data_IF_829515638286
#
_entry.id   IF_829515638286
#
_cell.length_a   1.000
_cell.length_b   1.000
_cell.length_c   1.000
_cell.angle_alpha   90.00
_cell.angle_beta   90.00
_cell.angle_gamma   90.00
#
_symmetry.space_group_name_H-M   'P 1'
#
loop_
_entity.id
_entity.type
_entity.pdbx_description
1 polymer ?
#
# COMPACT_ATOMS: atom_id res chain seq x y z
N UNK A 1 -0.03 -30.44 18.23
CA UNK A 1 0.79 -31.59 19.45
C UNK A 1 2.36 -30.35 19.75
N UNK A 2 1.85 -29.66 20.76
CA UNK A 2 3.20 -29.18 21.35
C UNK A 2 3.11 -29.43 22.42
N UNK A 3 5.05 -29.44 22.49
CA UNK A 3 5.60 -30.21 23.38
C UNK A 3 5.89 -28.99 24.74
N UNK A 4 5.60 -28.86 25.92
CA UNK A 4 5.68 -28.25 27.43
C UNK A 4 7.16 -28.54 27.85
N UNK A 5 8.09 -28.02 27.95
CA UNK A 5 9.21 -28.12 29.10
C UNK A 5 8.69 -27.93 30.41
N UNK A 6 8.12 -28.31 31.61
CA UNK A 6 8.72 -28.37 32.73
C UNK A 6 9.61 -28.02 33.12
N UNK A 7 9.67 -26.87 33.85
CA UNK A 7 10.58 -26.84 35.25
C UNK A 7 10.11 -26.70 36.21
N UNK A 8 10.33 -27.58 37.31
CA UNK A 8 10.06 -27.64 38.43
C UNK A 8 10.27 -26.30 39.85
N UNK A 9 9.47 -25.44 39.84
CA UNK A 9 9.50 -24.68 41.16
C UNK A 9 8.69 -24.98 42.16
N UNK A 10 9.10 -24.34 43.19
CA UNK A 10 8.47 -25.24 44.53
C UNK A 10 7.30 -23.94 45.43
N UNK A 11 6.52 -24.71 45.81
CA UNK A 11 4.95 -23.84 46.50
C UNK A 11 5.19 -22.46 46.79
N UNK A 12 4.58 -21.45 45.85
CA UNK A 12 4.47 -19.71 46.03
C UNK A 12 3.16 -19.39 44.69
N UNK A 13 2.18 -19.24 45.37
CA UNK A 13 1.27 -18.84 44.06
C UNK A 13 1.68 -18.62 42.64
N UNK A 14 1.22 -19.44 42.08
CA UNK A 14 1.26 -19.40 40.38
C UNK A 14 0.01 -18.26 40.30
N UNK A 15 0.21 -17.25 40.16
CA UNK A 15 -0.65 -15.91 39.60
C UNK A 15 -1.06 -16.56 38.32
N UNK A 16 -1.96 -17.09 37.80
CA UNK A 16 -2.58 -17.11 36.43
C UNK A 16 -2.73 -15.61 35.66
N UNK A 17 -1.80 -15.27 34.92
CA UNK A 17 -2.05 -14.11 34.35
C UNK A 17 -2.75 -14.47 33.47
N UNK A 18 -4.04 -14.67 32.70
CA UNK A 18 -4.95 -14.64 31.57
C UNK A 18 -3.84 -12.98 30.91
N UNK A 19 -2.97 -13.50 29.81
CA UNK A 19 -3.25 -12.27 28.86
C UNK A 19 -4.19 -12.99 27.66
N UNK A 20 -5.61 -12.58 28.01
CA UNK A 20 -6.36 -12.39 27.10
C UNK A 20 -6.83 -10.97 27.07
N UNK A 21 -6.27 -9.84 26.17
CA UNK A 21 -6.35 -8.93 26.00
C UNK A 21 -7.31 -8.78 24.45
N UNK A 22 -8.72 -7.91 24.70
CA UNK A 22 -9.11 -7.29 23.91
C UNK A 22 -9.10 -7.95 22.46
N UNK A 23 -9.82 -8.32 22.06
CA UNK A 23 -10.58 -8.55 20.21
C UNK A 23 -11.44 -8.37 19.95
N UNK A 24 -10.88 -6.41 20.01
CA UNK A 24 -12.19 -5.27 19.19
C UNK A 24 -12.77 -6.12 17.80
N UNK A 25 -13.88 -6.29 18.02
CA UNK A 25 -14.10 -6.81 16.61
C UNK A 25 -14.88 -5.56 16.07
N UNK A 26 -15.10 -4.28 16.36
CA UNK A 26 -15.61 -3.20 15.82
C UNK A 26 -14.68 -1.84 15.30
N UNK A 27 -14.91 -2.14 14.18
CA UNK A 27 -14.00 -0.80 13.23
C UNK A 27 -14.67 0.17 13.08
N UNK A 28 -14.39 1.41 12.53
CA UNK A 28 -14.23 2.83 12.29
C UNK A 28 -13.94 3.20 11.02
N UNK A 29 -14.77 3.35 9.98
CA UNK A 29 -14.32 4.72 8.68
C UNK A 29 -13.88 5.92 9.38
N UNK A 30 -12.86 6.11 8.68
CA UNK A 30 -12.37 7.93 8.84
C UNK A 30 -12.07 8.55 7.44
N UNK A 31 -13.27 8.88 7.21
CA UNK A 31 -13.49 10.03 6.20
C UNK A 31 -12.75 11.24 6.73
N UNK A 32 -12.41 11.92 5.24
CA UNK A 32 -11.28 12.82 5.30
C UNK A 32 -11.87 14.27 4.36
N UNK A 33 -13.00 13.47 3.90
CA UNK A 33 -13.92 15.05 3.08
C UNK A 33 -14.59 15.90 3.71
N UNK A 34 -13.51 16.71 4.92
CA UNK A 34 -14.28 17.67 5.93
C UNK A 34 -13.06 18.68 5.80
N UNK A 35 -13.13 20.26 6.43
CA UNK A 35 -12.25 21.27 6.38
C UNK A 35 -12.23 21.21 7.80
N UNK A 36 -12.71 20.89 8.94
CA UNK A 36 -12.98 21.57 10.55
C UNK A 36 -12.66 19.74 11.46
N UNK A 37 -11.69 19.10 10.55
CA UNK A 37 -10.99 17.50 11.44
C UNK A 37 -10.09 17.67 12.51
N UNK A 38 -10.59 17.09 13.41
CA UNK A 38 -9.38 17.15 15.05
C UNK A 38 -8.33 16.88 14.50
N UNK A 39 -7.18 17.44 15.22
CA UNK A 39 -5.69 17.00 14.96
C UNK A 39 -5.17 15.13 14.83
N UNK A 40 -4.43 14.68 13.96
CA UNK A 40 -3.96 13.26 14.06
C UNK A 40 -4.08 13.33 15.74
N UNK A 41 -3.40 13.58 16.62
CA UNK A 41 -3.40 13.17 17.78
C UNK A 41 -4.48 13.29 18.89
N UNK A 42 -5.49 14.32 18.89
CA UNK A 42 -6.61 14.36 19.20
C UNK A 42 -7.26 13.20 18.82
N UNK A 43 -7.29 12.97 17.31
CA UNK A 43 -8.33 11.56 16.89
C UNK A 43 -7.59 10.52 17.62
N UNK A 44 -6.43 10.20 17.38
CA UNK A 44 -5.84 9.12 17.93
C UNK A 44 -6.33 8.74 19.67
N UNK A 45 -6.12 9.91 20.11
CA UNK A 45 -6.18 9.88 21.57
C UNK A 45 -7.72 9.57 21.78
N UNK A 46 -9.00 10.00 21.16
CA UNK A 46 -10.14 9.93 21.31
C UNK A 46 -10.46 8.22 20.56
N UNK A 47 -9.34 7.37 19.81
CA UNK A 47 -9.70 6.41 19.53
C UNK A 47 -9.52 5.42 20.86
N UNK A 48 -8.40 5.74 21.05
CA UNK A 48 -7.68 4.51 22.72
C UNK A 48 -8.58 5.57 23.48
N UNK A 49 -9.27 6.15 23.49
CA UNK A 49 -10.41 6.49 25.25
C UNK A 49 -11.82 5.72 24.55
N UNK A 50 -11.70 4.76 23.77
CA UNK A 50 -13.07 3.95 23.20
C UNK A 50 -12.79 2.70 22.78
N UNK A 51 -13.78 1.95 22.79
CA UNK A 51 -13.56 0.37 22.52
C UNK A 51 -13.38 0.17 21.06
N UNK A 52 -12.79 1.24 20.16
CA UNK A 52 -13.16 0.99 18.67
C UNK A 52 -11.85 0.72 18.46
N UNK A 53 -11.18 -0.80 17.91
CA UNK A 53 -9.89 -1.52 17.72
C UNK A 53 -9.53 -1.47 16.77
N UNK A 54 -10.20 -0.84 15.18
CA UNK A 54 -10.09 -1.52 13.91
C UNK A 54 -10.38 0.74 13.41
N UNK A 55 -9.24 0.77 12.68
CA UNK A 55 -9.37 1.69 11.43
C UNK A 55 -9.50 1.68 10.12
N UNK A 56 -10.48 1.93 9.36
CA UNK A 56 -10.40 2.27 7.55
C UNK A 56 -9.86 3.15 7.32
N UNK A 57 -9.01 3.60 6.77
CA UNK A 57 -8.35 5.02 5.97
C UNK A 57 -8.50 5.10 4.51
N UNK A 58 -9.07 6.04 3.97
CA UNK A 58 -9.63 5.77 2.68
C UNK A 58 -7.86 6.63 2.03
N UNK A 59 -7.49 6.78 2.49
CA UNK A 59 -5.76 8.07 2.11
C UNK A 59 -4.89 7.75 3.54
N UNK A 60 -3.81 7.88 2.76
CA UNK A 60 -2.88 7.78 3.53
C UNK A 60 -2.47 8.77 5.02
N UNK A 61 -2.66 8.21 5.91
CA UNK A 61 -2.64 9.80 7.13
C UNK A 61 -1.41 9.11 7.84
N UNK A 62 0.06 9.60 7.40
CA UNK A 62 1.23 9.48 8.21
C UNK A 62 1.15 9.62 10.02
N UNK A 63 0.83 10.95 9.97
CA UNK A 63 0.32 11.90 11.04
C UNK A 63 -0.53 11.01 12.19
N UNK A 64 -1.76 10.23 11.68
CA UNK A 64 -2.34 9.21 12.24
C UNK A 64 -1.93 8.23 12.47
N UNK A 65 -1.39 7.75 11.81
CA UNK A 65 -0.44 6.47 11.60
C UNK A 65 0.85 6.43 12.89
N UNK A 66 1.48 7.79 12.75
CA UNK A 66 2.51 7.74 13.98
C UNK A 66 1.62 7.73 15.24
N UNK A 67 0.73 8.82 15.37
CA UNK A 67 -0.06 8.95 16.81
C UNK A 67 -0.79 7.74 17.05
N UNK A 68 -1.56 6.74 16.18
CA UNK A 68 -1.54 5.88 16.80
C UNK A 68 -0.61 4.56 16.64
N UNK A 69 0.60 5.16 16.74
CA UNK A 69 1.98 3.53 17.15
C UNK A 69 2.05 3.19 18.46
N UNK A 70 1.67 2.50 18.65
CA UNK A 70 1.82 1.74 20.04
C UNK A 70 0.40 1.52 20.68
N UNK A 71 -1.10 1.64 20.47
CA UNK A 71 -2.17 2.37 20.72
C UNK A 71 -2.76 1.13 20.90
N UNK A 72 -2.36 -0.45 20.10
CA UNK A 72 -2.95 -1.50 19.40
C UNK A 72 -4.46 -1.12 18.87
N UNK A 73 -4.72 -0.16 17.82
CA UNK A 73 -5.45 0.08 17.21
C UNK A 73 -4.96 -0.66 15.79
N UNK A 74 -5.96 -1.73 14.93
CA UNK A 74 -5.54 -2.46 13.57
C UNK A 74 -5.90 -1.13 12.86
N UNK A 75 -4.63 -0.99 11.68
CA UNK A 75 -5.19 -0.02 10.32
C UNK A 75 -5.84 -0.73 9.37
N UNK A 76 -6.49 -0.34 8.41
CA UNK A 76 -7.25 -1.22 7.52
C UNK A 76 -6.84 -0.04 6.54
N UNK A 77 -6.15 0.33 5.16
CA UNK A 77 -5.55 1.01 4.66
C UNK A 77 -6.11 0.70 2.79
N UNK A 78 -7.53 1.50 2.75
CA UNK A 78 -8.17 1.83 1.52
C UNK A 78 -6.68 2.25 0.54
N UNK A 79 -6.79 1.43 -0.92
CA UNK A 79 -6.06 2.02 -1.83
C UNK A 79 -7.54 2.54 -2.79
N UNK A 80 -7.83 4.01 -2.93
CA UNK A 80 -8.18 4.38 -4.06
C UNK A 80 -7.72 4.34 -5.33
N UNK A 81 -8.63 3.70 -6.49
CA UNK A 81 -7.47 4.01 -7.81
C UNK A 81 -8.63 5.49 -8.59
N UNK A 82 -8.01 5.39 -9.65
CA UNK A 82 -8.84 5.95 -11.23
C UNK A 82 -8.45 7.65 -11.19
N UNK A 83 -8.29 8.50 -10.08
CA UNK A 83 -7.87 9.89 -10.87
C UNK A 83 -6.30 10.53 -10.87
N UNK A 84 -6.14 11.22 -11.77
CA UNK A 84 -4.78 11.71 -11.66
C UNK A 84 -4.45 12.08 -10.56
N UNK A 85 -3.29 11.76 -9.94
CA UNK A 85 -3.02 11.68 -8.50
C UNK A 85 -2.21 12.63 -8.96
N UNK A 86 -2.48 14.17 -7.88
CA UNK A 86 -1.89 15.54 -8.14
C UNK A 86 -0.34 15.75 -7.26
N UNK A 87 -0.64 14.35 -6.79
CA UNK A 87 0.66 14.34 -5.25
C UNK A 87 0.04 14.83 -3.69
N UNK A 88 -0.05 14.00 -3.18
CA UNK A 88 0.06 14.01 -1.92
C UNK A 88 0.95 14.50 -0.90
N UNK A 89 1.35 15.89 -0.23
CA UNK A 89 1.91 16.39 0.63
C UNK A 89 1.82 15.83 2.08
N UNK A 90 2.57 14.59 2.54
CA UNK A 90 2.68 14.68 4.07
C UNK A 90 2.61 15.98 4.44
N UNK A 91 2.01 16.03 5.68
CA UNK A 91 1.88 17.60 6.63
C UNK A 91 2.98 17.17 7.79
N UNK A 92 3.52 16.26 8.34
CA UNK A 92 4.62 15.90 9.12
C UNK A 92 5.83 16.41 8.53
N UNK A 93 6.08 15.18 7.45
CA UNK A 93 7.53 15.79 6.84
C UNK A 93 8.12 16.19 5.25
N UNK A 94 6.70 16.76 5.14
CA UNK A 94 6.71 17.82 4.02
C UNK A 94 7.00 16.88 2.51
N UNK A 95 6.76 15.48 3.11
CA UNK A 95 6.93 14.81 1.51
C UNK A 95 5.96 14.46 0.81
N UNK A 96 6.27 14.40 -0.41
CA UNK A 96 5.05 14.61 -1.96
C UNK A 96 4.71 13.10 -2.54
N UNK A 97 4.05 12.36 -2.14
CA UNK A 97 3.51 10.86 -2.44
C UNK A 97 2.69 11.03 -3.52
N UNK A 98 3.62 10.22 -4.73
CA UNK A 98 2.58 10.20 -6.00
C UNK A 98 1.66 9.04 -6.24
N UNK A 99 1.95 8.06 -5.42
CA UNK A 99 1.25 7.49 -5.35
C UNK A 99 0.84 6.51 -4.03
N UNK A 100 -0.15 5.66 -3.63
CA UNK A 100 -0.54 5.09 -2.37
C UNK A 100 0.68 3.90 -1.69
N UNK A 101 1.13 3.26 -2.47
CA UNK A 101 2.12 2.56 -2.63
C UNK A 101 3.08 3.14 -1.67
N UNK A 102 3.72 4.04 -2.08
CA UNK A 102 4.69 5.00 -1.55
C UNK A 102 4.34 5.36 -0.27
N UNK A 103 3.21 6.28 -0.23
CA UNK A 103 2.70 6.49 0.90
C UNK A 103 2.38 5.69 2.39
N UNK A 104 1.92 4.52 1.63
CA UNK A 104 1.55 3.55 2.79
C UNK A 104 3.29 2.78 3.45
N UNK A 105 3.92 2.85 2.33
CA UNK A 105 5.47 2.26 2.74
C UNK A 105 5.93 3.20 3.57
N UNK A 106 6.14 4.21 3.17
CA UNK A 106 6.50 5.46 3.96
C UNK A 106 6.01 5.88 5.28
N UNK A 107 4.53 5.23 5.76
CA UNK A 107 3.76 5.57 6.69
C UNK A 107 4.39 4.32 7.57
N UNK A 108 5.26 3.57 7.15
CA UNK A 108 5.42 2.51 8.25
C UNK A 108 6.79 2.49 8.71
N UNK A 109 7.66 2.92 7.49
CA UNK A 109 9.03 3.40 8.06
C UNK A 109 9.08 4.42 8.73
N UNK A 110 8.27 5.70 8.75
CA UNK A 110 8.56 6.47 9.45
C UNK A 110 7.67 5.89 11.09
N UNK A 111 7.04 5.15 11.43
CA UNK A 111 6.89 4.51 12.47
C UNK A 111 7.80 3.41 12.78
N UNK A 112 8.64 3.30 12.46
CA UNK A 112 9.67 2.15 12.50
C UNK A 112 10.79 2.97 12.93
N UNK A 113 10.99 4.11 12.33
CA UNK A 113 12.12 5.07 12.46
C UNK A 113 11.78 5.84 13.87
N UNK A 114 10.84 6.83 14.01
CA UNK A 114 10.41 6.69 15.72
C UNK A 114 10.26 6.49 16.76
N UNK A 115 10.41 4.94 16.39
CA UNK A 115 10.51 3.92 17.46
C UNK A 115 12.01 2.99 17.97
N UNK A 116 13.19 4.00 16.90
CA UNK A 116 14.85 3.44 16.42
C UNK A 116 15.25 1.83 16.09
N UNK A 117 13.82 1.44 15.31
CA UNK A 117 14.22 0.28 14.50
C UNK A 117 14.13 0.66 13.23
N UNK A 118 15.47 1.55 12.75
CA UNK A 118 15.66 2.03 11.97
C UNK A 118 16.32 1.34 10.89
N UNK A 119 16.80 -0.09 11.49
CA UNK A 119 17.36 -1.47 10.90
C UNK A 119 16.38 -2.48 10.60
N UNK A 120 15.08 -2.22 10.70
CA UNK A 120 14.32 -3.26 9.91
C UNK A 120 14.36 -2.99 8.51
N UNK A 121 14.02 -4.16 7.82
CA UNK A 121 13.74 -4.32 6.34
C UNK A 121 12.36 -4.28 6.34
N UNK A 122 11.57 -3.73 5.43
CA UNK A 122 10.21 -4.06 5.17
C UNK A 122 9.77 -4.87 3.79
N UNK A 123 9.29 -6.01 3.97
CA UNK A 123 8.61 -6.44 2.60
C UNK A 123 6.92 -6.79 2.35
N UNK A 124 6.73 -6.08 1.31
CA UNK A 124 5.50 -6.11 0.68
C UNK A 124 5.03 -7.36 0.69
N UNK A 125 3.96 -8.02 1.61
CA UNK A 125 3.70 -9.71 1.54
C UNK A 125 2.45 -10.15 0.62
N UNK A 126 1.50 -8.65 0.47
CA UNK A 126 0.92 -8.99 -0.32
C UNK A 126 0.67 -7.92 -0.89
N UNK A 127 0.25 -6.99 -2.51
CA UNK A 127 -0.26 -6.41 -3.39
C UNK A 127 -1.53 -6.46 -4.31
N UNK A 128 -1.52 -5.94 -4.79
CA UNK A 128 -2.71 -6.61 -5.94
C UNK A 128 -4.10 -5.76 -6.61
N UNK A 129 -4.68 -6.43 -7.57
CA UNK A 129 -6.23 -4.92 -7.39
C UNK A 129 -6.84 -5.98 -8.26
N UNK A 130 -8.54 -6.85 -7.93
CA UNK A 130 -9.22 -7.24 -8.87
C UNK A 130 -9.31 -6.89 -10.14
N UNK A 131 -9.43 -7.86 -11.17
CA UNK A 131 -10.18 -7.62 -12.35
C UNK A 131 -11.25 -7.40 -12.82
N UNK A 132 -11.90 -8.14 -11.67
CA UNK A 132 -13.78 -8.12 -11.87
C UNK A 132 -14.24 -8.38 -10.77
N UNK A 133 -15.54 -7.67 -10.04
CA UNK A 133 -16.30 -7.33 -9.01
C UNK A 133 -17.45 -7.70 -9.24
N UNK A 134 -18.30 -7.65 -7.95
CA UNK A 134 -19.99 -7.20 -8.53
C UNK A 134 -20.31 -6.17 -9.15
N UNK A 135 -21.57 -5.79 -8.72
CA UNK A 135 -22.54 -4.43 -9.68
C UNK A 135 -21.76 -3.38 -8.83
N UNK A 136 -21.19 -3.27 -7.39
CA UNK A 136 -21.26 -1.81 -6.96
C UNK A 136 -19.69 -1.61 -6.42
N UNK A 137 -19.19 -2.57 -7.37
CA UNK A 137 -17.64 -2.87 -7.13
C UNK A 137 -17.10 -2.12 -8.63
N UNK A 138 -17.00 -0.94 -8.97
CA UNK A 138 -16.90 -0.52 -10.15
C UNK A 138 -15.25 0.03 -10.35
N UNK A 139 -14.39 -0.46 -9.13
CA UNK A 139 -12.99 -0.21 -9.78
C UNK A 139 -12.39 -1.67 -10.04
N UNK A 140 -13.55 -2.49 -9.83
CA UNK A 140 -12.63 -3.67 -10.29
C UNK A 140 -13.05 -3.89 -11.50
N UNK A 141 -12.16 -4.09 -12.16
CA UNK A 141 -11.75 -3.93 -14.07
C UNK A 141 -10.48 -4.36 -14.53
N UNK A 142 -10.78 -5.10 -15.46
CA UNK A 142 -9.25 -5.56 -16.17
C UNK A 142 -8.59 -4.58 -16.60
N UNK A 143 -8.70 -2.81 -16.64
CA UNK A 143 -7.86 -1.94 -17.26
C UNK A 143 -7.44 -1.44 -15.72
N UNK A 144 -8.43 -1.45 -14.52
CA UNK A 144 -7.50 -0.89 -13.40
C UNK A 144 -6.23 -1.81 -12.99
N UNK A 145 -6.82 -3.19 -12.64
CA UNK A 145 -6.49 -4.32 -12.39
C UNK A 145 -4.52 -3.84 -13.07
N UNK A 146 -4.61 -3.90 -14.83
CA UNK A 146 -3.37 -3.75 -15.32
C UNK A 146 -2.71 -2.58 -15.13
N UNK A 147 -3.36 -1.52 -14.71
CA UNK A 147 -2.82 -0.11 -14.86
C UNK A 147 -1.95 -0.14 -13.02
N UNK A 148 -2.67 -0.55 -11.94
CA UNK A 148 -2.13 -0.76 -10.89
C UNK A 148 -0.70 -2.04 -10.72
N UNK A 149 -1.24 -3.33 -11.41
CA UNK A 149 -0.09 -4.05 -11.03
C UNK A 149 1.14 -3.75 -12.01
N UNK A 150 0.62 -3.41 -13.76
CA UNK A 150 1.80 -2.89 -14.53
C UNK A 150 2.23 -1.79 -13.95
N UNK A 151 1.73 -0.52 -13.16
CA UNK A 151 2.53 0.55 -12.90
C UNK A 151 3.43 0.25 -11.33
N UNK A 152 2.76 -0.94 -10.76
CA UNK A 152 3.66 -1.68 -9.35
C UNK A 152 5.25 -1.50 -9.88
N UNK A 153 4.73 -2.95 -10.84
CA UNK A 153 6.06 -3.35 -11.68
C UNK A 153 6.88 -2.51 -12.15
N UNK A 154 6.39 -1.98 -13.05
CA UNK A 154 7.42 -0.84 -13.50
C UNK A 154 8.26 0.52 -12.43
N UNK A 155 7.79 0.42 -11.58
CA UNK A 155 7.82 1.40 -9.97
C UNK A 155 9.17 0.42 -9.95
N UNK A 156 8.78 -0.76 -9.42
CA UNK A 156 9.63 -1.39 -8.52
C UNK A 156 10.93 -1.80 -9.56
N UNK A 157 11.17 -2.14 -10.57
CA UNK A 157 11.86 -2.29 -11.87
C UNK A 157 12.61 -0.71 -11.65
N UNK A 158 11.89 0.76 -11.67
CA UNK A 158 13.19 1.44 -11.85
C UNK A 158 13.76 1.93 -10.78
N UNK A 159 13.60 1.27 -9.58
CA UNK A 159 14.76 1.45 -8.45
C UNK A 159 14.79 2.59 -7.44
N UNK A 160 13.57 3.35 -7.96
CA UNK A 160 13.70 4.83 -7.60
C UNK A 160 13.12 4.59 -5.42
N UNK A 161 12.76 3.67 -5.41
CA UNK A 161 12.46 3.70 -3.90
C UNK A 161 11.35 4.50 -3.78
N UNK A 162 11.33 5.17 -2.55
CA UNK A 162 9.88 5.96 -1.80
C UNK A 162 10.57 7.39 -1.46
N UNK A 163 9.65 8.00 -1.58
CA UNK A 163 9.97 9.65 -1.27
C UNK A 163 10.86 9.64 0.21
N UNK A 164 10.80 8.68 1.12
CA UNK A 164 11.47 8.91 2.21
C UNK A 164 13.01 7.77 2.35
N UNK A 165 12.80 6.62 1.60
CA UNK A 165 13.44 5.43 0.88
C UNK A 165 13.88 5.35 -0.15
N UNK A 166 14.85 6.74 -0.76
CA UNK A 166 15.09 6.32 -2.32
C UNK A 166 15.94 5.70 -2.69
N UNK A 167 16.12 5.32 -3.54
CA UNK A 167 17.44 4.53 -4.70
C UNK A 167 17.49 3.22 -4.24
N UNK A 168 16.18 2.30 -3.50
CA UNK A 168 16.51 1.13 -3.26
C UNK A 168 14.79 0.44 -3.52
N UNK A 169 14.37 -0.08 -4.42
CA UNK A 169 13.24 -1.01 -4.69
C UNK A 169 12.95 -1.87 -3.21
N UNK A 170 11.64 -2.49 -2.90
CA UNK A 170 11.34 -2.95 -1.74
C UNK A 170 10.58 -4.02 -2.58
N UNK A 171 10.91 -5.63 -1.41
CA UNK A 171 10.65 -6.82 -2.26
C UNK A 171 8.93 -6.84 -2.01
N UNK A 172 8.34 -7.23 -3.16
CA UNK A 172 7.02 -7.20 -3.12
C UNK A 172 6.58 -8.06 -3.56
N UNK A 173 5.36 -8.95 -2.87
CA UNK A 173 4.79 -10.27 -3.34
C UNK A 173 3.03 -9.97 -3.59
N UNK A 174 3.40 -9.76 -5.72
CA UNK A 174 1.97 -9.88 -6.01
C UNK A 174 0.81 -10.35 -5.96
N UNK A 175 -0.52 -10.12 -5.23
CA UNK A 175 -1.42 -11.04 -5.44
C UNK A 175 -2.31 -11.18 -6.00
N UNK A 176 -2.77 -12.13 -6.90
CA UNK A 176 -2.11 -13.39 -6.92
C UNK A 176 -1.68 -14.23 -7.99
N UNK A 177 -1.10 -15.07 -8.37
CA UNK A 177 -0.51 -16.21 -9.26
C UNK A 177 -1.72 -16.63 -9.96
N UNK A 178 -2.93 -16.96 -9.06
CA UNK A 178 -4.66 -17.35 -10.13
C UNK A 178 -5.44 -17.50 -9.32
N UNK A 179 -6.87 -16.52 -9.54
CA UNK A 179 -8.17 -16.63 -9.36
C UNK A 179 -8.32 -18.08 -8.34
N UNK A 180 -8.36 -17.49 -7.24
CA UNK A 180 -9.00 -18.25 -6.23
C UNK A 180 -10.57 -18.51 -6.03
N UNK A 181 -10.59 -19.74 -6.48
CA UNK A 181 -12.55 -19.39 -6.95
C UNK A 181 -13.08 -20.05 -5.87
N UNK A 182 -12.83 -20.91 -4.97
CA UNK A 182 -12.98 -21.21 -3.65
C UNK A 182 -13.48 -19.86 -2.15
N UNK A 183 -12.96 -18.71 -2.75
CA UNK A 183 -13.19 -17.62 -1.58
C UNK A 183 -14.33 -17.00 -1.15
N UNK A 184 -14.42 -17.14 0.25
CA UNK A 184 -16.17 -16.21 0.24
C UNK A 184 -15.92 -14.70 -0.38
N UNK A 185 -17.08 -14.38 0.03
CA UNK A 185 -17.54 -12.75 -0.24
C UNK A 185 -17.43 -12.40 -1.28
N UNK A 186 -17.38 -10.99 -1.63
CA UNK A 186 -17.40 -10.42 -3.28
C UNK A 186 -16.91 -11.45 -4.02
N UNK A 187 -17.53 -10.90 -5.78
CA UNK A 187 -16.36 -11.69 -6.46
C UNK A 187 -15.41 -10.62 -6.88
N UNK A 188 -14.74 -9.99 -6.59
CA UNK A 188 -13.71 -9.08 -6.44
C UNK A 188 -12.23 -10.21 -5.30
N UNK A 189 -13.06 -10.85 -4.17
CA UNK A 189 -12.33 -11.75 -3.97
C UNK A 189 -11.40 -12.79 -4.59
N UNK A 190 -12.53 -13.23 -5.82
CA UNK A 190 -12.02 -14.73 -6.18
C UNK A 190 -11.48 -14.06 -7.48
N UNK A 191 -10.99 -12.94 -8.24
CA UNK A 191 -10.37 -12.07 -9.17
C UNK A 191 -9.61 -11.37 -9.03
N UNK A 192 -8.64 -11.68 -8.35
CA UNK A 192 -7.31 -11.16 -8.37
C UNK A 192 -6.06 -11.72 -9.22
N UNK A 193 -6.22 -12.72 -9.57
CA UNK A 193 -5.32 -13.84 -10.14
C UNK A 193 -4.64 -12.99 -11.55
N UNK A 194 -3.71 -12.93 -11.54
CA UNK A 194 -2.75 -12.83 -13.24
C UNK A 194 -3.20 -13.22 -14.18
N UNK A 195 -3.31 -14.27 -13.55
CA UNK A 195 -3.63 -15.99 -14.87
C UNK A 195 -5.48 -16.60 -14.18
N UNK A 196 -5.78 -17.28 -14.49
CA UNK A 196 -6.27 -18.43 -14.16
C UNK A 196 -5.96 -19.72 -14.36
N UNK A 197 -6.56 -20.34 -13.98
CA UNK A 197 -5.75 -22.05 -13.05
C UNK A 197 -5.96 -22.86 -14.78
N UNK A 198 -6.05 -22.72 -16.11
CA UNK A 198 -5.84 -23.08 -17.31
C UNK A 198 -4.98 -22.36 -18.06
N UNK A 199 -4.24 -21.48 -17.19
CA UNK A 199 -2.70 -20.66 -17.49
C UNK A 199 -3.19 -19.40 -18.18
N UNK A 200 -4.08 -18.84 -18.58
CA UNK A 200 -4.71 -18.12 -20.03
C UNK A 200 -4.31 -16.49 -18.73
N UNK A 201 -3.35 -15.56 -19.42
CA UNK A 201 -3.14 -14.43 -18.42
C UNK A 201 -4.45 -13.68 -18.72
N UNK A 202 -4.86 -12.95 -17.43
CA UNK A 202 -6.34 -12.23 -17.04
C UNK A 202 -5.81 -10.79 -18.18
N UNK A 203 -4.77 -10.08 -17.31
CA UNK A 203 -4.34 -9.02 -18.50
C UNK A 203 -2.59 -9.15 -18.77
N UNK A 204 -2.01 -8.43 -18.98
CA UNK A 204 -0.32 -7.89 -19.52
C UNK A 204 -0.05 -6.99 -18.45
N UNK A 205 1.31 -7.30 -17.66
CA UNK A 205 1.85 -6.55 -16.74
C UNK A 205 3.40 -6.25 -16.97
N UNK A 206 4.39 -7.04 -18.16
CA UNK A 206 4.77 -7.31 -18.61
C UNK A 206 5.80 -7.73 -17.80
N UNK A 207 5.75 -8.79 -17.28
CA UNK A 207 6.14 -10.10 -16.68
C UNK A 207 6.97 -10.87 -17.18
N UNK A 208 5.90 -11.85 -18.75
CA UNK A 208 6.81 -11.84 -19.12
C UNK A 208 8.25 -12.15 -20.25
N UNK A 209 8.95 -13.17 -19.87
CA UNK A 209 10.44 -13.76 -20.43
C UNK A 209 10.49 -12.78 -21.98
N UNK A 210 10.72 -11.42 -22.56
CA UNK A 210 10.75 -11.48 -24.08
C UNK A 210 10.34 -10.15 -24.16
N UNK A 211 9.21 -9.54 -22.98
CA UNK A 211 8.93 -8.27 -23.36
C UNK A 211 10.09 -7.29 -22.71
N UNK A 212 10.48 -6.54 -24.46
CA UNK A 212 11.84 -5.66 -23.72
C UNK A 212 10.90 -4.40 -23.57
N UNK A 213 11.17 -3.39 -22.47
CA UNK A 213 10.69 -2.14 -21.89
C UNK A 213 10.32 -1.42 -23.12
N UNK A 214 9.04 -0.46 -23.25
CA UNK A 214 9.32 0.22 -24.19
C UNK A 214 10.15 1.59 -23.97
N UNK A 215 10.97 1.19 -24.59
CA UNK A 215 12.32 2.28 -24.41
C UNK A 215 11.16 3.70 -25.12
N UNK A 216 11.01 4.62 -24.08
CA UNK A 216 10.51 5.97 -24.92
C UNK A 216 11.44 6.42 -24.89
N UNK A 217 12.05 6.62 -25.89
CA UNK A 217 13.28 7.56 -26.92
C UNK A 217 12.19 8.12 -27.64
N UNK A 218 11.26 8.95 -27.35
CA UNK A 218 10.96 10.23 -27.98
C UNK A 218 11.90 10.80 -28.65
N UNK A 219 12.28 10.88 -29.78
CA UNK A 219 13.02 11.78 -31.10
C UNK A 219 12.15 12.93 -30.50
N UNK A 220 12.65 13.85 -30.30
CA UNK A 220 12.44 15.53 -30.13
C UNK A 220 13.00 15.38 -31.70
N UNK A 221 12.05 15.79 -32.96
CA UNK A 221 12.23 16.09 -34.20
C UNK A 221 12.48 17.54 -33.98
N UNK A 222 13.94 18.24 -33.99
CA UNK A 222 14.24 19.73 -34.23
C UNK A 222 14.78 19.66 -35.50
N UNK A 223 13.87 19.83 -36.52
CA UNK A 223 13.75 20.38 -37.50
C UNK A 223 14.58 21.46 -37.66
N UNK A 224 16.26 21.23 -37.68
CA UNK A 224 17.03 22.85 -37.76
C UNK A 224 16.20 23.36 -39.30
N UNK A 225 16.11 24.60 -39.08
CA UNK A 225 15.71 25.43 -40.16
C UNK A 225 17.09 25.66 -41.19
N UNK A 226 17.62 25.93 -42.00
CA UNK A 226 18.81 26.42 -42.24
C UNK A 226 19.01 28.21 -42.12
N UNK A 227 19.76 29.08 -41.56
CA UNK A 227 19.97 30.32 -41.70
C UNK A 227 20.21 30.57 -43.15
N UNK A 228 18.68 31.83 -44.03
CA UNK A 228 19.13 32.34 -44.74
C UNK A 228 19.95 33.69 -44.58
N UNK A 229 21.26 33.87 -45.23
CA UNK A 229 22.46 34.88 -45.39
C UNK A 229 21.36 36.44 -45.60
N UNK A 230 22.14 37.24 -44.76
CA UNK A 230 21.76 38.45 -44.99
C UNK A 230 22.71 38.85 -46.43
N UNK A 231 21.73 39.81 -47.12
CA UNK A 231 22.73 40.66 -48.50
C UNK A 231 21.55 41.86 -48.49
N UNK A 232 22.35 42.57 -48.65
CA UNK A 232 22.02 44.25 -48.69
C UNK A 232 21.94 45.05 -50.07
N UNK A 233 21.07 45.39 -50.24
CA UNK A 233 20.95 46.56 -51.11
C UNK A 233 19.74 47.98 -50.30
#
# INVERSE_FOLDING_TARGET
MSIYNYRYAPAGSVAFQKFASSQSFIGVNYGTIADNLSPAASTASLLTSTSIGKLRLYEPQQDLVAALAGSNISILLGVPNSDPNPGRVDAGSGLNYMNMFDAQLDAVRAALDGKGYAGVDIVIAETGWPYRGDADEAGATPDNARAYNGNLVAHLRSQVGTPRTPGRSVDTYLFALYDEDLKPGPVSERSFGLYQADLTANYDIGLAKGSASPSTSGQIGVTATPAQVLASA
#
